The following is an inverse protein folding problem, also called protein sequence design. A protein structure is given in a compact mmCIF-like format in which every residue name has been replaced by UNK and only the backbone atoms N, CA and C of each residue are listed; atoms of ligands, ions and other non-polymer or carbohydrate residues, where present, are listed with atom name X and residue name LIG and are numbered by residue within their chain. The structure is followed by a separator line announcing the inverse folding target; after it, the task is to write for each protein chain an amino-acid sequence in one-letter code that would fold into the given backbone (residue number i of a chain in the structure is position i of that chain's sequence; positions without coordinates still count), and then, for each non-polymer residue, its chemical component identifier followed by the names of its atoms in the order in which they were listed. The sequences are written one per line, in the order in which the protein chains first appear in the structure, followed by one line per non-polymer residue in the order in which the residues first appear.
data_IF_805450327884
#
_entry.id   IF_805450327884
#
_cell.length_a   1.000
_cell.length_b   1.000
_cell.length_c   1.000
_cell.angle_alpha   90.00
_cell.angle_beta   90.00
_cell.angle_gamma   90.00
#
_symmetry.space_group_name_H-M   'P 1'
#
loop_
_entity.id
_entity.type
_entity.pdbx_description
1 polymer ?
#
# COMPACT_ATOMS: atom_id res chain seq x y z
N UNK A 1 30.07 8.52 -1.07
CA UNK A 1 28.79 9.38 -0.65
C UNK A 1 27.95 8.37 -0.76
N UNK A 2 27.26 8.07 0.46
CA UNK A 2 26.53 6.83 1.04
C UNK A 2 24.69 7.65 0.99
N UNK A 3 24.18 6.57 0.44
CA UNK A 3 23.08 6.73 0.10
C UNK A 3 22.11 6.37 1.09
N UNK A 4 21.14 7.10 2.26
CA UNK A 4 20.63 7.18 3.71
C UNK A 4 19.23 6.67 2.71
N UNK A 5 19.06 5.54 3.52
CA UNK A 5 17.86 5.11 2.83
C UNK A 5 16.70 5.04 4.46
N UNK A 6 15.73 5.66 3.93
CA UNK A 6 14.58 5.30 5.11
C UNK A 6 13.72 4.66 5.00
N UNK A 7 13.27 4.03 6.11
CA UNK A 7 12.51 2.55 5.77
C UNK A 7 11.05 3.06 6.57
N UNK A 8 10.03 2.86 5.48
CA UNK A 8 8.86 3.73 5.56
C UNK A 8 7.99 2.77 6.04
N UNK A 9 6.99 2.67 7.38
CA UNK A 9 6.01 1.79 7.50
C UNK A 9 4.44 2.09 6.89
N UNK A 10 4.36 1.04 5.84
CA UNK A 10 2.78 1.22 5.43
C UNK A 10 1.84 0.13 6.23
N UNK A 11 0.55 0.86 6.36
CA UNK A 11 -0.34 0.00 7.16
C UNK A 11 -1.33 -0.05 6.06
N UNK A 12 -1.83 -1.03 5.18
CA UNK A 12 -2.62 -1.52 4.22
C UNK A 12 -4.02 -1.78 5.24
N UNK A 13 -4.86 -0.97 5.21
CA UNK A 13 -6.28 -1.10 6.23
C UNK A 13 -7.25 -2.08 5.58
N UNK A 14 -7.26 -3.32 6.36
CA UNK A 14 -8.56 -4.48 5.72
C UNK A 14 -10.29 -3.96 5.94
N UNK A 15 -9.91 -2.76 6.42
CA UNK A 15 -11.21 -1.96 7.22
C UNK A 15 -12.35 -2.02 5.97
N UNK A 16 -11.81 -1.59 4.67
CA UNK A 16 -12.79 -1.49 3.34
C UNK A 16 -13.40 -3.07 3.91
N UNK A 17 -13.26 -4.31 3.45
CA UNK A 17 -13.63 -5.02 3.30
C UNK A 17 -14.13 -6.23 4.70
N UNK A 18 -14.13 -5.62 5.64
CA UNK A 18 -14.23 -5.84 7.15
C UNK A 18 -16.15 -6.41 7.33
N UNK A 19 -16.44 -5.69 6.61
CA UNK A 19 -18.47 -6.50 6.81
C UNK A 19 -18.38 -7.70 5.65
N UNK A 20 -17.51 -7.95 4.96
CA UNK A 20 -17.33 -8.82 4.30
C UNK A 20 -16.50 -9.98 4.66
N UNK A 21 -15.27 -9.76 5.36
CA UNK A 21 -14.68 -10.71 5.66
C UNK A 21 -14.27 -11.06 7.18
N UNK A 22 -15.75 -11.06 7.53
CA UNK A 22 -15.76 -11.10 9.31
C UNK A 22 -15.06 -12.25 9.59
N UNK A 23 -14.03 -12.51 10.24
CA UNK A 23 -13.51 -14.18 10.78
C UNK A 23 -13.09 -14.63 9.93
N UNK A 24 -12.66 -14.40 8.28
CA UNK A 24 -12.70 -14.76 7.15
C UNK A 24 -11.44 -14.42 5.99
N UNK A 25 -10.35 -15.40 6.00
CA UNK A 25 -9.14 -14.69 4.85
C UNK A 25 -9.46 -14.99 3.92
N UNK A 26 -10.16 -15.70 3.27
CA UNK A 26 -11.07 -16.62 2.16
C UNK A 26 -12.03 -16.59 1.81
N UNK A 27 -13.11 -15.83 1.11
CA UNK A 27 -14.51 -16.17 0.81
C UNK A 27 -14.13 -16.88 -0.69
N UNK A 28 -15.38 -18.15 -0.78
CA UNK A 28 -15.31 -18.61 -2.18
C UNK A 28 -16.60 -18.57 -2.81
N UNK A 29 -17.33 -17.65 -3.68
CA UNK A 29 -18.40 -17.51 -3.98
C UNK A 29 -18.88 -19.04 -5.16
N UNK A 30 -20.24 -19.13 -5.19
CA UNK A 30 -20.58 -19.91 -5.93
C UNK A 30 -20.50 -20.13 -7.32
N UNK A 31 -19.93 -18.77 -8.18
CA UNK A 31 -19.42 -19.01 -9.56
C UNK A 31 -17.95 -18.88 -9.56
N UNK A 32 -17.36 -19.65 -8.63
CA UNK A 32 -15.42 -19.42 -8.72
C UNK A 32 -15.21 -17.82 -8.41
N UNK A 33 -15.97 -17.00 -8.48
CA UNK A 33 -14.66 -15.90 -7.75
C UNK A 33 -14.58 -16.12 -6.61
N UNK A 34 -13.27 -15.50 -6.44
CA UNK A 34 -12.31 -15.76 -4.70
C UNK A 34 -12.82 -14.69 -4.55
N UNK A 35 -13.01 -13.74 -3.29
CA UNK A 35 -12.37 -12.89 -2.15
C UNK A 35 -11.30 -12.90 -1.73
N UNK A 36 -10.08 -12.50 -1.54
CA UNK A 36 -9.02 -12.44 -0.74
C UNK A 36 -8.69 -11.51 0.40
N UNK A 37 -8.60 -10.92 1.28
CA UNK A 37 -8.18 -10.31 1.80
C UNK A 37 -7.01 -10.48 3.27
N UNK A 38 -5.90 -10.16 2.61
CA UNK A 38 -4.42 -10.12 3.43
C UNK A 38 -4.04 -8.78 4.27
N UNK A 39 -4.64 -8.29 5.59
CA UNK A 39 -3.70 -7.31 5.93
C UNK A 39 -2.17 -7.13 6.37
N UNK A 40 -1.56 -6.43 5.94
CA UNK A 40 -0.46 -6.86 6.29
C UNK A 40 0.49 -5.17 6.53
N UNK A 41 1.76 -5.01 7.17
CA UNK A 41 2.08 -3.99 7.24
C UNK A 41 3.57 -3.83 6.21
N UNK A 42 4.08 -3.57 5.38
CA UNK A 42 4.56 -3.27 4.34
C UNK A 42 6.13 -1.96 4.53
N UNK A 43 7.17 -2.85 4.58
CA UNK A 43 8.30 -1.66 4.74
C UNK A 43 8.16 -1.59 3.26
N UNK A 44 8.94 0.10 3.09
CA UNK A 44 9.24 0.55 1.63
C UNK A 44 10.22 1.33 2.31
N UNK A 45 11.60 1.49 0.82
CA UNK A 45 12.75 2.27 1.15
C UNK A 45 12.67 3.23 -0.40
N UNK A 46 12.30 4.66 0.77
CA UNK A 46 12.29 5.85 -0.25
C UNK A 46 13.99 6.43 0.24
N UNK A 47 13.87 7.02 -1.25
CA UNK A 47 14.77 7.73 -1.54
C UNK A 47 14.27 9.65 -1.08
N UNK A 48 15.10 9.67 0.15
CA UNK A 48 14.75 11.29 0.84
C UNK A 48 15.07 12.16 -0.36
N UNK A 49 14.26 13.52 -0.42
CA UNK A 49 14.43 14.65 -1.15
C UNK A 49 14.37 15.65 -0.31
N UNK A 50 15.66 16.23 0.94
CA UNK A 50 15.77 16.72 1.57
C UNK A 50 15.70 18.86 1.05
N UNK A 51 15.47 18.66 -0.18
CA UNK A 51 15.26 20.29 -0.57
C UNK A 51 14.63 21.47 0.08
N UNK A 52 13.82 21.02 0.89
CA UNK A 52 12.70 21.23 1.42
C UNK A 52 12.22 21.59 2.88
N UNK A 53 13.24 21.25 3.47
CA UNK A 53 13.51 19.78 4.89
C UNK A 53 13.63 21.64 6.06
N UNK A 54 12.11 21.81 7.08
CA UNK A 54 11.77 20.84 7.44
C UNK A 54 10.45 20.22 7.26
N UNK A 55 9.71 21.37 5.98
CA UNK A 55 8.65 21.10 5.01
C UNK A 55 8.74 20.32 3.96
N UNK A 56 9.22 19.49 3.82
CA UNK A 56 9.33 18.71 2.76
C UNK A 56 8.10 17.66 2.44
N UNK A 57 7.93 16.95 1.20
CA UNK A 57 7.20 16.38 0.59
C UNK A 57 8.24 14.80 0.26
N UNK A 58 7.64 13.95 0.54
CA UNK A 58 8.45 12.55 0.28
C UNK A 58 6.97 12.06 -0.59
N UNK A 59 8.25 10.73 -2.11
CA UNK A 59 7.16 10.13 -2.39
C UNK A 59 7.81 8.65 -2.48
N UNK A 60 6.90 7.89 -2.09
CA UNK A 60 7.79 7.14 -1.28
C UNK A 60 6.88 5.53 -2.05
N UNK A 61 7.54 4.77 -3.10
CA UNK A 61 6.59 4.16 -4.05
C UNK A 61 6.43 2.71 -3.55
N UNK A 62 5.38 1.85 -3.75
CA UNK A 62 5.16 0.40 -3.11
C UNK A 62 4.97 0.07 -4.51
N UNK A 63 5.98 -0.91 -4.63
CA UNK A 63 5.35 -2.45 -5.78
C UNK A 63 5.12 -3.74 -5.83
N UNK A 64 3.94 -3.77 -6.26
CA UNK A 64 3.41 -4.90 -6.21
C UNK A 64 3.43 -6.30 -7.36
N UNK A 65 3.38 -7.45 -7.31
CA UNK A 65 3.14 -7.97 -8.45
C UNK A 65 3.75 -9.53 -7.41
N UNK A 66 2.61 -10.61 -8.98
CA UNK A 66 3.21 -11.91 -8.57
C UNK A 66 4.77 -12.30 -8.70
N UNK A 67 4.89 -13.14 -7.72
CA UNK A 67 6.52 -13.87 -7.42
C UNK A 67 6.64 -14.86 -8.34
N UNK A 68 5.40 -15.60 -8.80
CA UNK A 68 5.90 -16.60 -9.38
C UNK A 68 5.61 -16.90 -11.01
N UNK A 69 4.48 -15.76 -11.40
CA UNK A 69 4.11 -15.93 -12.06
C UNK A 69 4.16 -14.56 -13.29
N UNK A 70 4.01 -14.33 -14.67
CA UNK A 70 4.23 -12.88 -15.40
C UNK A 70 3.12 -12.65 -15.72
N UNK A 71 3.08 -11.28 -16.47
CA UNK A 71 2.07 -11.18 -16.61
C UNK A 71 0.79 -11.42 -18.32
N UNK A 72 1.63 -12.75 -18.60
CA UNK A 72 0.72 -13.30 -19.59
C UNK A 72 -0.02 -14.37 -18.79
N UNK A 73 0.36 -15.15 -17.48
CA UNK A 73 -0.07 -15.76 -16.65
C UNK A 73 -1.27 -15.25 -15.71
N UNK A 74 -0.55 -13.79 -15.22
CA UNK A 74 -1.37 -13.37 -14.04
C UNK A 74 -1.53 -12.07 -14.61
N UNK A 75 -2.72 -11.38 -14.88
CA UNK A 75 -3.15 -9.67 -15.08
C UNK A 75 -3.35 -9.38 -13.49
N UNK A 76 -2.86 -8.23 -13.14
CA UNK A 76 -3.24 -7.13 -12.15
C UNK A 76 -4.23 -6.24 -12.63
N UNK A 77 -5.43 -6.11 -12.20
CA UNK A 77 -5.43 -5.23 -12.16
C UNK A 77 -6.24 -4.34 -11.03
N UNK A 78 -5.63 -2.55 -10.86
CA UNK A 78 -5.37 -2.02 -9.43
C UNK A 78 -6.87 -0.91 -9.95
N UNK A 79 -7.81 -1.05 -8.95
CA UNK A 79 -8.41 0.67 -8.94
C UNK A 79 -7.59 1.64 -7.62
N UNK A 80 -7.02 2.39 -7.94
CA UNK A 80 -6.25 3.28 -7.05
C UNK A 80 -7.44 4.27 -6.51
N UNK A 81 -8.01 3.85 -5.45
CA UNK A 81 -8.98 5.35 -4.98
C UNK A 81 -8.18 6.34 -3.36
N UNK A 82 -7.64 6.79 -3.83
CA UNK A 82 -7.07 8.19 -2.86
C UNK A 82 -8.05 8.50 -2.51
N UNK A 83 -8.11 7.57 -1.25
CA UNK A 83 -9.05 8.25 0.16
C UNK A 83 -8.66 9.42 0.45
N UNK A 84 -9.01 10.46 0.64
CA UNK A 84 -7.96 11.79 1.38
C UNK A 84 -8.25 11.20 2.84
N UNK A 85 -9.18 10.16 3.75
CA UNK A 85 -8.97 9.51 4.95
C UNK A 85 -8.35 8.18 4.95
N UNK A 86 -7.30 8.52 4.73
CA UNK A 86 -6.29 7.34 5.21
C UNK A 86 -5.82 7.90 6.63
N UNK A 87 -6.79 8.36 6.99
CA UNK A 87 -6.65 8.01 8.66
C UNK A 87 -5.81 6.66 9.05
N UNK A 88 -4.21 7.08 9.87
CA UNK A 88 -4.29 5.82 10.23
C UNK A 88 -5.28 6.47 11.60
N UNK A 89 -6.10 5.12 12.02
CA UNK A 89 -7.43 5.28 12.66
C UNK A 89 -6.72 5.67 13.95
N UNK A 90 -7.20 6.90 14.75
CA UNK A 90 -6.75 7.51 15.87
C UNK A 90 -6.06 6.72 16.90
N UNK A 91 -6.88 6.00 17.08
CA UNK A 91 -6.41 4.96 18.19
C UNK A 91 -5.30 3.92 18.10
N UNK A 92 -4.72 4.59 16.85
CA UNK A 92 -3.35 3.29 16.70
C UNK A 92 -2.26 4.24 15.92
N UNK A 93 -2.05 5.50 15.99
CA UNK A 93 -0.97 6.01 16.06
C UNK A 93 0.27 5.76 17.04
N UNK A 94 0.89 5.15 17.28
CA UNK A 94 2.41 5.59 17.69
C UNK A 94 2.83 6.94 17.79
N UNK A 95 3.29 7.71 19.42
CA UNK A 95 3.41 8.22 19.82
C UNK A 95 4.70 9.05 18.85
N UNK A 96 4.85 9.87 18.15
CA UNK A 96 6.26 10.25 17.63
C UNK A 96 5.91 10.13 15.66
N UNK A 97 4.68 10.32 15.30
CA UNK A 97 4.51 10.48 13.99
C UNK A 97 4.92 11.85 13.46
N UNK A 98 6.01 12.24 12.47
CA UNK A 98 6.46 13.17 11.94
C UNK A 98 5.57 13.25 10.43
N UNK A 99 4.97 12.32 9.56
CA UNK A 99 4.45 11.93 8.42
C UNK A 99 2.99 12.18 8.14
N UNK A 100 2.35 13.06 7.49
CA UNK A 100 1.52 12.79 7.09
C UNK A 100 1.01 12.10 5.62
N UNK A 101 0.16 11.01 5.22
CA UNK A 101 -0.04 10.44 3.70
C UNK A 101 -0.55 11.80 3.34
N UNK A 102 -0.45 12.61 2.14
CA UNK A 102 -0.72 13.62 1.45
C UNK A 102 -1.58 12.90 0.05
N UNK A 103 -1.57 12.04 -0.16
CA UNK A 103 -1.94 11.20 -1.48
C UNK A 103 -1.19 9.83 -1.96
N UNK A 104 -2.71 8.36 -2.15
CA UNK A 104 -1.72 7.14 -2.53
C UNK A 104 -2.32 7.13 -3.98
N UNK A 105 -1.55 7.48 -4.84
CA UNK A 105 -1.87 7.11 -6.19
C UNK A 105 -1.50 5.40 -6.75
N UNK A 106 -2.65 4.80 -7.01
CA UNK A 106 -2.40 3.51 -7.53
C UNK A 106 -1.92 3.10 -9.23
N UNK A 107 -1.06 2.91 -9.54
CA UNK A 107 -0.67 2.97 -10.80
C UNK A 107 -1.05 1.52 -11.63
N UNK A 108 -1.29 1.03 -12.56
CA UNK A 108 -0.39 -0.22 -13.34
C UNK A 108 0.61 0.27 -14.24
N UNK A 109 2.01 -0.36 -13.78
CA UNK A 109 2.80 -0.40 -14.21
C UNK A 109 3.30 -1.34 -15.32
N UNK A 110 3.50 -1.21 -16.57
CA UNK A 110 3.64 -1.63 -18.21
C UNK A 110 4.93 -3.02 -17.06
N UNK A 111 5.11 -4.67 -17.84
CA UNK A 111 5.95 -4.98 -17.96
C UNK A 111 7.05 -4.76 -18.66
N UNK A 112 7.38 -4.07 -19.35
CA UNK A 112 8.31 -3.04 -20.07
C UNK A 112 9.15 -1.62 -19.89
N UNK A 113 8.20 -1.56 -18.34
CA UNK A 113 8.85 -0.06 -17.58
C UNK A 113 9.99 -0.08 -16.79
#
# INVERSE_FOLDING_TARGET
MGKRWLMYKNKASADTYKPYMDGKVVVVKHNGAINWASPAIFYSHCRISVTHFPFDQQQCELKFGPWQHDGSEVILHGRGECHEDFVINEKRQPEGIEWNCCLLIAKLKSPFD
#
